data_IF_443436175135
#
_entry.id   IF_443436175135
#
_cell.length_a   1.000
_cell.length_b   1.000
_cell.length_c   1.000
_cell.angle_alpha   90.00
_cell.angle_beta   90.00
_cell.angle_gamma   90.00
#
_symmetry.space_group_name_H-M   'P 1'
#
loop_
_entity.id
_entity.type
_entity.pdbx_description
1 polymer ?
#
# COMPACT_ATOMS: atom_id res chain seq x y z
N UNK A 1 -27.38 35.12 -5.97
CA UNK A 1 -25.70 34.82 -5.57
C UNK A 1 -25.29 33.48 -5.43
N UNK A 2 -24.58 33.71 -7.21
CA UNK A 2 -23.40 32.59 -7.37
C UNK A 2 -22.21 32.06 -7.03
N UNK A 3 -21.85 31.18 -6.18
CA UNK A 3 -20.06 31.07 -5.80
C UNK A 3 -19.81 30.06 -7.36
N UNK A 4 -18.39 30.60 -7.55
CA UNK A 4 -17.67 29.91 -8.83
C UNK A 4 -16.99 29.31 -8.45
N UNK A 5 -17.33 28.01 -9.63
CA UNK A 5 -15.90 26.86 -9.76
C UNK A 5 -15.25 26.86 -9.73
N UNK A 6 -13.75 26.84 -9.64
CA UNK A 6 -12.76 27.08 -9.26
C UNK A 6 -12.02 25.86 -10.15
N UNK A 7 -11.89 26.18 -11.52
CA UNK A 7 -11.66 25.05 -12.55
C UNK A 7 -9.75 25.32 -12.77
N UNK A 8 -8.78 24.55 -11.94
CA UNK A 8 -7.47 24.46 -12.13
C UNK A 8 -7.38 24.02 -13.30
N UNK A 9 -6.79 24.72 -14.44
CA UNK A 9 -5.88 24.42 -15.30
C UNK A 9 -4.38 24.16 -15.23
N UNK A 10 -3.72 23.49 -15.63
CA UNK A 10 -2.62 22.75 -15.51
C UNK A 10 -1.61 23.87 -15.78
N UNK A 11 -0.72 24.24 -15.13
CA UNK A 11 0.62 25.15 -15.54
C UNK A 11 1.55 24.74 -16.32
N UNK A 12 1.70 25.20 -17.60
CA UNK A 12 2.70 24.63 -18.48
C UNK A 12 4.05 24.78 -18.22
N UNK A 13 4.69 25.11 -17.28
CA UNK A 13 5.84 25.30 -16.93
C UNK A 13 6.46 23.79 -15.92
N UNK A 14 5.75 22.78 -15.71
CA UNK A 14 5.97 21.48 -15.68
C UNK A 14 6.39 21.01 -16.91
N UNK A 15 6.16 21.36 -18.28
CA UNK A 15 6.86 20.70 -19.24
C UNK A 15 8.68 20.72 -19.41
N UNK A 16 8.72 21.14 -18.77
CA UNK A 16 10.61 21.53 -19.19
C UNK A 16 11.61 20.61 -18.00
N UNK A 17 10.64 20.22 -16.92
CA UNK A 17 11.69 19.08 -16.44
C UNK A 17 11.54 17.24 -16.97
N UNK A 18 10.06 17.31 -17.87
CA UNK A 18 9.94 16.13 -18.10
C UNK A 18 10.93 15.65 -19.13
N UNK A 19 11.73 16.65 -19.73
CA UNK A 19 12.93 15.94 -20.71
C UNK A 19 13.86 15.14 -20.01
N UNK A 20 14.45 15.68 -19.04
CA UNK A 20 15.50 15.84 -18.24
C UNK A 20 15.18 13.97 -17.95
N UNK A 21 13.64 13.57 -17.14
CA UNK A 21 13.43 12.02 -16.94
C UNK A 21 13.26 10.82 -18.41
N UNK A 22 12.95 12.03 -19.18
CA UNK A 22 12.52 11.09 -20.51
C UNK A 22 14.02 10.15 -20.72
N UNK A 23 14.51 11.36 -21.26
CA UNK A 23 16.34 11.13 -21.82
C UNK A 23 16.92 10.36 -21.22
N UNK A 24 17.02 9.95 -20.06
CA UNK A 24 17.69 9.28 -18.99
C UNK A 24 17.43 8.08 -19.24
N UNK A 25 15.64 7.79 -19.36
CA UNK A 25 14.91 6.04 -19.74
C UNK A 25 15.46 5.26 -20.92
N UNK A 26 15.43 6.22 -22.09
CA UNK A 26 15.92 5.43 -22.98
C UNK A 26 16.95 5.48 -23.57
N UNK A 27 17.81 6.05 -22.73
CA UNK A 27 19.43 5.42 -23.03
C UNK A 27 19.95 4.72 -22.19
N UNK A 28 19.27 4.00 -21.52
CA UNK A 28 19.77 3.21 -20.78
C UNK A 28 19.04 1.36 -21.17
N UNK A 29 17.95 1.53 -22.33
CA UNK A 29 17.01 0.02 -22.71
C UNK A 29 17.99 -0.18 -23.94
N UNK A 30 18.88 0.48 -24.46
CA UNK A 30 19.42 0.10 -25.76
C UNK A 30 20.69 -0.32 -26.01
N UNK A 31 20.80 -1.53 -25.46
CA UNK A 31 21.38 -3.12 -25.42
C UNK A 31 20.56 -3.91 -24.46
N UNK A 32 21.23 -5.59 -25.08
CA UNK A 32 21.12 -6.79 -24.31
C UNK A 32 20.04 -7.34 -23.89
N UNK A 33 19.08 -8.00 -24.72
CA UNK A 33 17.90 -8.97 -24.34
C UNK A 33 19.51 -9.75 -25.05
N UNK A 34 19.77 -10.81 -24.01
CA UNK A 34 20.28 -12.40 -23.91
C UNK A 34 21.59 -12.87 -23.09
N UNK A 35 21.19 -13.84 -22.67
CA UNK A 35 21.95 -14.79 -22.02
C UNK A 35 22.41 -14.34 -20.27
N UNK A 36 22.14 -15.21 -19.66
CA UNK A 36 22.61 -15.49 -18.20
C UNK A 36 23.80 -16.16 -18.01
N UNK A 37 24.33 -15.34 -17.05
CA UNK A 37 25.56 -16.07 -16.24
C UNK A 37 25.93 -15.62 -15.02
N UNK A 38 25.83 -16.25 -14.25
CA UNK A 38 26.41 -16.26 -12.63
C UNK A 38 27.62 -15.56 -12.68
N UNK A 39 28.01 -14.01 -12.31
CA UNK A 39 29.08 -13.46 -11.44
C UNK A 39 29.06 -12.93 -10.47
N UNK A 40 29.93 -12.62 -9.72
CA UNK A 40 29.41 -11.88 -8.11
C UNK A 40 29.39 -10.44 -8.66
N UNK A 41 28.64 -10.16 -6.93
CA UNK A 41 28.71 -8.94 -6.29
C UNK A 41 29.67 -7.36 -7.05
N UNK A 42 28.61 -6.74 -7.63
CA UNK A 42 29.26 -5.61 -8.10
C UNK A 42 28.26 -4.05 -7.58
N UNK A 43 28.91 -3.27 -6.93
CA UNK A 43 28.37 -2.00 -6.64
C UNK A 43 27.92 -1.02 -7.69
N UNK A 44 27.12 -0.48 -8.48
CA UNK A 44 26.87 0.95 -9.78
C UNK A 44 27.47 1.86 -8.73
N UNK A 45 28.12 2.59 -9.72
CA UNK A 45 28.71 4.06 -9.00
C UNK A 45 27.80 4.89 -8.45
N UNK A 46 26.61 4.64 -8.00
CA UNK A 46 25.85 5.92 -7.63
C UNK A 46 24.95 4.94 -6.20
N UNK A 47 25.62 3.93 -6.14
CA UNK A 47 25.30 3.33 -4.62
C UNK A 47 23.64 3.06 -4.38
N UNK A 48 23.38 2.79 -5.82
CA UNK A 48 21.64 2.19 -5.54
C UNK A 48 21.22 0.85 -5.62
N UNK A 49 21.25 -0.14 -4.25
CA UNK A 49 21.11 -1.40 -4.07
C UNK A 49 19.77 -1.91 -4.69
N UNK A 50 19.81 -1.81 -5.97
CA UNK A 50 18.92 -2.67 -6.98
C UNK A 50 19.21 -4.34 -6.72
N UNK A 51 18.02 -4.74 -5.73
CA UNK A 51 18.31 -6.14 -5.41
C UNK A 51 16.78 -7.01 -6.53
N UNK A 52 17.73 -7.22 -7.88
CA UNK A 52 16.66 -7.90 -8.47
C UNK A 52 16.55 -9.27 -8.73
N UNK A 53 16.45 -9.87 -8.08
CA UNK A 53 16.48 -11.55 -8.46
C UNK A 53 15.19 -12.17 -8.09
N UNK A 54 14.99 -12.95 -9.37
CA UNK A 54 13.51 -14.05 -9.81
C UNK A 54 11.91 -13.45 -9.68
N UNK A 55 11.34 -14.28 -10.60
CA UNK A 55 10.29 -13.67 -10.51
C UNK A 55 9.32 -13.56 -9.58
N UNK A 56 9.47 -12.07 -9.27
CA UNK A 56 8.50 -11.76 -8.12
C UNK A 56 7.05 -10.56 -8.49
N UNK A 57 5.99 -10.89 -8.27
CA UNK A 57 4.63 -9.85 -8.34
C UNK A 57 4.93 -8.65 -7.39
N UNK A 58 6.15 -8.45 -7.07
CA UNK A 58 6.46 -6.87 -6.42
C UNK A 58 7.96 -6.63 -6.44
N UNK A 59 8.42 -5.29 -6.43
CA UNK A 59 9.98 -4.84 -6.62
C UNK A 59 9.75 -3.95 -5.14
N UNK A 60 11.11 -4.05 -4.90
CA UNK A 60 11.35 -2.91 -4.12
C UNK A 60 12.49 -2.12 -4.07
N UNK A 61 12.69 -0.67 -4.23
CA UNK A 61 13.28 0.34 -4.47
C UNK A 61 13.88 1.02 -3.53
N UNK A 62 14.60 1.49 -3.10
CA UNK A 62 15.06 2.61 -2.10
C UNK A 62 15.76 3.83 -3.01
N UNK A 63 15.18 4.73 -3.11
CA UNK A 63 15.88 6.17 -3.37
C UNK A 63 15.73 7.51 -2.47
N UNK A 64 17.05 7.66 -2.17
CA UNK A 64 17.36 8.29 -0.90
C UNK A 64 17.27 7.60 0.19
N UNK A 65 16.43 8.20 1.04
CA UNK A 65 15.69 7.88 2.44
C UNK A 65 14.12 6.65 2.32
N UNK A 66 13.95 7.10 0.99
CA UNK A 66 12.53 6.22 0.25
C UNK A 66 12.31 5.23 0.04
N UNK A 67 11.61 4.06 1.16
CA UNK A 67 11.49 3.01 0.26
C UNK A 67 10.28 3.09 -0.57
N UNK A 68 10.28 2.12 -1.44
CA UNK A 68 9.30 1.49 -2.61
C UNK A 68 9.03 0.41 -2.61
N UNK A 69 7.80 -0.01 -2.27
CA UNK A 69 7.27 -0.80 -2.31
C UNK A 69 5.96 -1.11 -3.74
N UNK A 70 6.47 -1.57 -4.91
CA UNK A 70 5.58 -1.53 -6.03
C UNK A 70 4.86 -3.12 -6.08
N UNK A 71 3.64 -3.06 -5.91
CA UNK A 71 3.14 -4.52 -6.43
C UNK A 71 2.66 -4.33 -7.56
N UNK A 72 3.39 -5.95 -8.42
CA UNK A 72 3.36 -6.02 -10.12
C UNK A 72 2.86 -7.13 -9.63
N UNK A 73 2.27 -7.83 -11.50
CA UNK A 73 2.39 -9.01 -12.21
C UNK A 73 0.69 -9.50 -12.51
N UNK A 74 0.07 -9.70 -12.37
CA UNK A 74 -1.25 -10.32 -13.31
C UNK A 74 -2.56 -9.17 -13.34
N UNK A 75 -1.70 -8.00 -13.32
CA UNK A 75 -3.09 -6.70 -13.09
C UNK A 75 -3.80 -6.56 -12.05
N UNK A 76 -4.41 -7.24 -11.18
CA UNK A 76 -5.63 -7.79 -10.03
C UNK A 76 -4.49 -7.63 -9.04
N UNK A 77 -2.82 -8.27 -8.38
CA UNK A 77 -2.99 -8.19 -7.39
C UNK A 77 -3.32 -9.09 -6.18
N UNK A 78 -3.62 -9.87 -6.55
CA UNK A 78 -4.67 -10.98 -5.35
C UNK A 78 -3.55 -11.33 -4.45
N UNK A 79 -4.37 -11.06 -2.96
CA UNK A 79 -3.73 -11.46 -1.84
C UNK A 79 -3.54 -13.01 -1.51
N UNK A 80 -2.75 -13.70 -2.06
CA UNK A 80 -2.52 -14.98 -2.07
C UNK A 80 -1.10 -15.56 -1.59
N UNK A 81 -1.03 -16.39 -0.31
CA UNK A 81 0.29 -16.73 0.41
C UNK A 81 1.51 -16.23 -0.09
N UNK A 82 1.65 -16.54 -1.41
CA UNK A 82 2.97 -16.09 -1.66
C UNK A 82 3.09 -14.56 -1.91
N UNK A 83 2.27 -13.55 -2.15
CA UNK A 83 2.31 -12.35 -2.39
C UNK A 83 2.17 -11.72 -1.00
N UNK A 84 1.61 -12.40 0.32
CA UNK A 84 1.59 -11.63 1.03
C UNK A 84 3.10 -12.16 2.16
N UNK A 85 3.52 -13.11 2.07
CA UNK A 85 4.68 -13.23 2.16
C UNK A 85 6.00 -12.62 2.01
N UNK A 86 5.92 -12.00 0.25
CA UNK A 86 6.30 -11.45 -0.10
C UNK A 86 6.41 -10.20 -0.03
N UNK A 87 5.25 -9.27 0.60
CA UNK A 87 5.34 -8.16 1.01
C UNK A 87 6.02 -7.64 2.62
N UNK A 88 5.71 -8.71 3.41
CA UNK A 88 6.18 -8.99 4.74
C UNK A 88 7.80 -8.76 4.82
N UNK A 89 8.32 -9.68 3.66
CA UNK A 89 9.96 -10.14 3.35
C UNK A 89 9.87 -8.38 3.33
N UNK A 90 9.34 -7.67 2.29
CA UNK A 90 10.03 -6.31 2.06
C UNK A 90 9.74 -5.44 3.51
N UNK A 91 8.80 -5.55 4.23
CA UNK A 91 8.66 -4.80 4.93
C UNK A 91 9.99 -5.38 6.05
N UNK A 92 10.02 -6.44 6.40
CA UNK A 92 11.35 -6.69 6.98
C UNK A 92 12.79 -6.27 6.64
N UNK A 93 12.90 -5.58 5.87
CA UNK A 93 14.27 -5.34 4.34
C UNK A 93 14.15 -3.45 5.10
N UNK A 94 13.11 -3.40 4.68
CA UNK A 94 12.89 -2.21 4.92
C UNK A 94 12.73 -1.74 6.20
N UNK A 95 12.69 -2.24 7.69
CA UNK A 95 12.76 -2.19 8.55
C UNK A 95 14.38 -1.93 9.09
N UNK A 96 14.41 -3.38 8.32
CA UNK A 96 16.42 -3.89 8.76
C UNK A 96 16.95 -2.84 8.02
N UNK A 97 16.89 -1.72 7.13
CA UNK A 97 17.52 -0.87 6.44
C UNK A 97 16.78 0.82 6.51
N UNK A 98 15.98 0.66 7.73
CA UNK A 98 15.14 2.17 8.08
C UNK A 98 16.29 2.81 8.83
N UNK A 99 16.44 4.58 8.58
CA UNK A 99 17.53 5.12 9.30
C UNK A 99 16.52 6.66 9.71
N UNK A 100 16.82 7.23 10.27
CA UNK A 100 16.32 8.68 10.84
C UNK A 100 16.04 9.56 9.75
N UNK A 101 14.99 9.83 9.39
CA UNK A 101 14.37 10.19 8.16
C UNK A 101 13.43 9.23 6.94
N UNK A 102 13.82 8.07 7.41
CA UNK A 102 12.91 6.75 6.44
C UNK A 102 11.66 6.86 6.03
N UNK A 103 10.85 6.76 5.38
CA UNK A 103 9.50 6.87 4.84
C UNK A 103 9.21 5.37 4.08
N UNK A 104 8.22 4.62 3.86
CA UNK A 104 7.97 3.97 3.23
C UNK A 104 6.56 4.09 2.55
N UNK A 105 6.52 3.87 0.78
CA UNK A 105 5.25 4.33 -0.25
C UNK A 105 5.69 2.76 -0.60
N UNK A 106 3.77 2.44 -0.54
CA UNK A 106 3.61 1.51 -1.48
C UNK A 106 2.45 1.70 -2.68
N UNK A 107 2.76 1.53 -3.71
CA UNK A 107 2.27 1.46 -4.79
C UNK A 107 1.90 0.46 -5.54
N UNK A 108 1.31 0.56 -6.99
CA UNK A 108 1.18 -0.63 -7.49
C UNK A 108 1.07 -0.16 -9.07
N UNK A 109 1.53 -1.40 -9.66
CA UNK A 109 1.11 -0.73 -11.64
C UNK A 109 0.11 -1.30 -12.15
N UNK A 110 -0.67 -1.43 -13.01
CA UNK A 110 -1.60 -1.94 -13.69
C UNK A 110 -2.84 -0.92 -13.47
N UNK A 111 -4.36 -1.77 -13.25
CA UNK A 111 -5.27 -1.47 -13.07
C UNK A 111 -6.54 -1.79 -11.61
N UNK A 112 -5.15 -2.30 -10.62
CA UNK A 112 -5.39 -2.67 -9.19
C UNK A 112 -4.59 -2.26 -8.62
N UNK A 113 -4.50 -1.42 -7.33
CA UNK A 113 -3.78 -1.26 -6.21
C UNK A 113 -4.14 -2.90 -5.48
N UNK A 114 -5.27 -3.14 -5.27
CA UNK A 114 -5.02 -4.76 -5.18
C UNK A 114 -6.37 -5.04 -5.18
N UNK A 115 -7.37 -6.36 -5.51
CA UNK A 115 -8.43 -6.91 -5.77
C UNK A 115 -8.69 -7.89 -4.28
N UNK A 116 -7.97 -7.57 -3.41
CA UNK A 116 -8.30 -8.56 -2.25
C UNK A 116 -7.71 -9.69 -2.44
N UNK A 117 -8.34 -10.63 -1.26
CA UNK A 117 -8.37 -11.85 -1.00
C UNK A 117 -8.22 -12.49 -2.52
N UNK A 118 -7.13 -13.84 -2.61
CA UNK A 118 -7.53 -14.69 -3.81
C UNK A 118 -8.31 -15.90 -3.43
N UNK A 119 -10.00 -15.70 -3.46
CA UNK A 119 -10.68 -16.36 -3.06
C UNK A 119 -10.57 -17.94 -4.00
N UNK A 120 -10.19 -17.25 -5.41
CA UNK A 120 -9.54 -18.61 -6.17
C UNK A 120 -8.61 -19.91 -5.67
N UNK A 121 -7.75 -19.13 -5.49
CA UNK A 121 -6.69 -19.74 -4.60
C UNK A 121 -7.16 -20.28 -3.25
N UNK A 122 -8.25 -19.75 -2.58
CA UNK A 122 -8.80 -20.42 -1.61
C UNK A 122 -9.30 -21.61 -1.71
N UNK A 123 -10.61 -21.40 -3.05
CA UNK A 123 -11.32 -23.02 -3.53
C UNK A 123 -10.45 -23.74 -4.10
N UNK A 124 -9.63 -23.32 -4.66
CA UNK A 124 -8.18 -24.45 -5.15
C UNK A 124 -7.90 -26.01 -4.80
N UNK A 125 -8.84 -26.11 -3.32
CA UNK A 125 -7.88 -27.17 -2.59
C UNK A 125 -8.76 -28.57 -3.15
N UNK A 126 -7.76 -29.25 -3.66
CA UNK A 126 -8.21 -30.56 -4.45
C UNK A 126 -9.06 -31.31 -3.20
N UNK A 127 -10.05 -30.96 -2.83
CA UNK A 127 -10.90 -31.34 -2.19
C UNK A 127 -12.24 -31.02 -1.60
N UNK A 128 -13.67 -31.13 -2.50
CA UNK A 128 -14.34 -30.80 -2.96
C UNK A 128 -15.43 -30.62 -1.61
N UNK A 129 -15.14 -29.70 -0.69
CA UNK A 129 -15.63 -29.67 0.55
C UNK A 129 -15.69 -27.78 0.81
N UNK A 130 -16.71 -27.24 1.33
CA UNK A 130 -16.99 -26.16 1.55
C UNK A 130 -15.99 -25.79 2.79
N UNK A 131 -15.30 -27.13 3.78
CA UNK A 131 -15.19 -27.00 5.27
C UNK A 131 -13.22 -27.15 4.63
N UNK A 132 -12.69 -27.03 3.63
CA UNK A 132 -10.99 -27.46 3.01
C UNK A 132 -11.36 -25.50 2.70
N UNK A 133 -12.32 -24.57 1.79
CA UNK A 133 -11.82 -23.85 1.09
C UNK A 133 -12.08 -22.65 2.29
N UNK A 134 -13.15 -22.92 3.14
CA UNK A 134 -12.86 -22.31 4.33
C UNK A 134 -12.03 -22.22 5.48
N UNK A 135 -11.18 -23.27 5.42
CA UNK A 135 -9.63 -23.22 5.87
C UNK A 135 -9.00 -22.37 5.74
N UNK A 136 -8.90 -22.69 4.44
CA UNK A 136 -7.95 -22.10 3.15
C UNK A 136 -8.17 -20.51 3.52
N UNK A 137 -9.54 -20.09 3.12
CA UNK A 137 -9.65 -18.72 3.50
C UNK A 137 -9.34 -18.14 5.00
N UNK A 138 -9.36 -18.32 6.22
CA UNK A 138 -8.98 -18.49 7.36
C UNK A 138 -7.55 -18.29 7.75
N UNK A 139 -6.50 -19.07 6.72
CA UNK A 139 -5.53 -19.15 6.21
C UNK A 139 -4.73 -17.87 5.89
N UNK A 140 -5.43 -17.66 4.55
CA UNK A 140 -4.75 -16.22 4.20
C UNK A 140 -5.57 -14.85 5.18
N UNK A 141 -6.59 -14.62 5.71
CA UNK A 141 -6.84 -13.56 6.92
C UNK A 141 -5.94 -13.64 8.04
N UNK A 142 -5.48 -15.02 8.05
CA UNK A 142 -4.48 -14.86 9.22
C UNK A 142 -3.14 -14.59 9.09
N UNK A 143 -2.42 -14.88 7.91
CA UNK A 143 -1.29 -14.12 7.15
C UNK A 143 -1.41 -12.71 6.82
N UNK A 144 -2.92 -12.36 6.35
CA UNK A 144 -2.85 -10.94 5.90
C UNK A 144 -3.09 -9.89 7.72
N UNK A 145 -3.79 -10.62 8.69
CA UNK A 145 -3.20 -9.91 10.21
C UNK A 145 -1.88 -10.00 10.41
N UNK A 146 -0.72 -10.88 10.22
CA UNK A 146 0.31 -10.44 10.06
C UNK A 146 1.15 -9.97 9.46
N UNK A 147 0.56 -9.58 8.28
CA UNK A 147 1.15 -8.31 7.15
C UNK A 147 0.90 -6.80 7.90
N UNK A 148 -0.05 -6.77 8.25
CA UNK A 148 -0.85 -5.34 9.10
C UNK A 148 -0.63 -5.52 10.27
N UNK A 149 0.08 -6.57 10.51
CA UNK A 149 0.95 -6.23 12.30
C UNK A 149 2.45 -5.54 11.92
N UNK A 150 3.32 -6.01 10.96
CA UNK A 150 4.23 -5.93 10.27
C UNK A 150 4.07 -4.51 10.05
N UNK A 151 3.56 -3.86 9.10
CA UNK A 151 3.32 -2.63 8.93
C UNK A 151 2.80 -1.60 9.94
N UNK A 152 1.79 -1.87 10.39
CA UNK A 152 1.53 -1.10 11.74
C UNK A 152 2.66 -1.11 12.53
N UNK A 153 3.42 -1.58 12.52
CA UNK A 153 5.46 -1.87 13.56
C UNK A 153 6.40 -1.21 12.66
N UNK A 154 6.25 -0.44 11.66
CA UNK A 154 7.62 0.12 10.85
C UNK A 154 7.81 1.18 11.56
N UNK A 155 9.03 1.49 11.78
CA UNK A 155 9.83 2.35 12.86
C UNK A 155 9.49 3.37 11.58
N UNK A 156 9.16 3.93 10.54
CA UNK A 156 8.77 5.06 9.40
C UNK A 156 7.49 5.53 9.51
N UNK A 157 6.99 6.40 8.89
CA UNK A 157 5.62 6.54 7.97
C UNK A 157 5.79 5.61 6.98
N UNK A 158 4.39 5.28 7.25
CA UNK A 158 3.88 4.51 5.47
C UNK A 158 2.62 5.92 4.69
N UNK A 159 3.35 5.79 3.63
CA UNK A 159 2.34 6.09 2.70
C UNK A 159 1.69 5.16 1.56
N UNK A 160 0.44 5.25 1.39
CA UNK A 160 -0.44 4.15 -0.29
C UNK A 160 -0.54 5.37 -1.07
N UNK A 161 0.01 4.85 -2.23
CA UNK A 161 0.27 5.38 -3.31
C UNK A 161 -1.44 4.79 -4.29
N UNK A 162 -2.45 4.51 -4.14
CA UNK A 162 -3.77 4.29 -4.92
C UNK A 162 -3.28 4.38 -6.94
N UNK A 163 -2.93 3.67 -7.02
CA UNK A 163 -3.01 4.26 -8.86
C UNK A 163 -4.39 3.57 -9.15
N UNK A 164 -5.16 2.57 -8.42
CA UNK A 164 -6.14 1.61 -9.44
C UNK A 164 -7.18 1.47 -8.30
N UNK A 165 -7.94 0.26 -8.33
CA UNK A 165 -8.66 -0.30 -7.80
C UNK A 165 -8.21 -1.05 -5.98
N UNK A 166 -9.24 -0.41 -5.16
CA UNK A 166 -8.51 -1.54 -4.22
C UNK A 166 -10.01 -1.76 -3.02
N UNK A 167 -9.79 -3.10 -3.33
CA UNK A 167 -11.11 -3.77 -2.91
C UNK A 167 -11.10 -5.04 -1.93
N UNK A 168 -11.82 -5.29 -1.18
CA UNK A 168 -11.83 -5.39 0.13
C UNK A 168 -10.45 -6.22 0.64
N UNK A 169 -9.60 -7.44 0.81
CA UNK A 169 -8.39 -6.82 1.43
C UNK A 169 -6.84 -5.93 1.01
N UNK A 170 -7.37 -5.58 -0.16
CA UNK A 170 -6.88 -4.55 -1.02
C UNK A 170 -7.13 -2.99 -0.42
N UNK A 171 -8.29 -2.83 0.09
CA UNK A 171 -8.83 -1.58 0.68
C UNK A 171 -8.24 -1.68 2.53
N UNK A 172 -8.38 -2.74 2.84
CA UNK A 172 -7.77 -3.16 3.96
C UNK A 172 -6.17 -2.95 4.07
N UNK A 173 -5.46 -3.11 3.01
CA UNK A 173 -4.14 -3.10 2.56
C UNK A 173 -3.54 -1.73 2.38
N UNK A 174 -4.58 -0.87 2.11
CA UNK A 174 -4.47 0.94 1.38
C UNK A 174 -4.77 1.09 3.27
N UNK A 175 -5.62 1.43 3.72
CA UNK A 175 -6.05 1.75 4.86
C UNK A 175 -5.17 1.33 6.17
N UNK A 176 -4.46 0.51 6.09
CA UNK A 176 -3.08 0.19 7.00
C UNK A 176 -2.43 0.74 7.05
N UNK A 177 -2.14 1.56 5.99
CA UNK A 177 -1.44 2.74 5.84
C UNK A 177 -1.41 4.32 7.22
N UNK A 178 -0.45 5.03 7.15
CA UNK A 178 -0.57 6.04 7.70
C UNK A 178 -1.05 7.24 7.09
N UNK A 179 -0.79 7.19 5.62
CA UNK A 179 -1.46 8.39 4.65
C UNK A 179 -2.05 7.83 3.43
N UNK A 180 -3.17 8.05 2.93
CA UNK A 180 -3.38 7.58 1.45
C UNK A 180 -3.16 8.49 0.69
N UNK A 181 -2.74 8.61 -0.65
CA UNK A 181 -3.44 9.35 -1.94
C UNK A 181 -3.89 7.93 -2.96
N UNK A 182 -4.73 8.72 -3.51
CA UNK A 182 -5.65 8.23 -4.37
C UNK A 182 -5.63 9.10 -6.13
N UNK A 183 -5.76 8.17 -6.93
CA UNK A 183 -6.24 8.98 -8.24
C UNK A 183 -7.42 8.92 -8.39
N UNK A 184 -7.53 10.18 -9.16
CA UNK A 184 -9.09 10.58 -9.19
C UNK A 184 -9.74 9.75 -10.88
N UNK A 185 -8.94 10.00 -11.37
CA UNK A 185 -9.37 9.43 -13.10
C UNK A 185 -9.82 7.47 -13.19
N UNK A 186 -9.58 7.17 -12.10
CA UNK A 186 -9.54 6.21 -12.30
C UNK A 186 -9.48 5.15 -10.99
N UNK A 187 -9.73 4.21 -10.33
CA UNK A 187 -9.72 3.44 -9.12
C UNK A 187 -11.38 3.90 -8.67
N UNK A 188 -11.45 2.46 -7.62
CA UNK A 188 -12.39 2.45 -6.69
C UNK A 188 -12.46 1.65 -5.38
N UNK A 189 -12.57 2.65 -4.07
CA UNK A 189 -12.48 1.48 -2.95
C UNK A 189 -14.09 0.94 -2.62
N UNK A 190 -13.53 -0.29 -2.08
CA UNK A 190 -14.96 -1.24 -2.55
C UNK A 190 -14.83 -2.09 -1.14
N UNK A 191 -15.12 -2.17 -0.02
CA UNK A 191 -15.85 -3.41 0.64
C UNK A 191 -16.85 -4.61 0.05
N UNK A 192 -15.98 -5.56 -0.35
CA UNK A 192 -17.23 -6.13 -1.24
C UNK A 192 -17.81 -7.63 -0.61
N UNK A 193 -17.44 -7.66 0.98
CA UNK A 193 -18.14 -8.66 1.78
C UNK A 193 -19.24 -8.86 1.91
N UNK A 194 -20.16 -7.80 2.25
CA UNK A 194 -21.23 -7.80 1.97
C UNK A 194 -21.96 -8.83 0.91
N UNK A 195 -21.84 -8.09 -0.13
CA UNK A 195 -21.89 -8.28 -2.18
C UNK A 195 -21.72 -9.67 -2.57
N UNK A 196 -21.11 -10.23 -1.77
CA UNK A 196 -19.96 -11.56 -1.50
C UNK A 196 -20.85 -12.44 -0.54
N UNK A 197 -21.77 -12.22 -0.36
CA UNK A 197 -21.83 -13.11 1.07
C UNK A 197 -21.04 -13.47 2.14
N UNK A 198 -19.94 -12.48 2.31
CA UNK A 198 -19.29 -13.13 3.31
C UNK A 198 -19.01 -12.59 4.20
N UNK A 199 -18.97 -12.96 6.00
CA UNK A 199 -18.70 -12.05 7.32
C UNK A 199 -17.26 -11.54 7.44
N UNK A 200 -17.30 -10.23 8.04
CA UNK A 200 -16.00 -9.68 8.37
C UNK A 200 -15.53 -10.15 9.47
N UNK A 201 -14.10 -10.73 9.78
CA UNK A 201 -13.71 -11.21 10.68
C UNK A 201 -13.51 -9.85 11.85
N UNK A 202 -13.32 -10.21 12.89
CA UNK A 202 -13.15 -8.78 14.12
C UNK A 202 -11.98 -8.17 13.81
N UNK A 203 -10.90 -8.39 13.24
CA UNK A 203 -9.73 -8.19 13.25
C UNK A 203 -9.73 -6.54 11.87
N UNK A 204 -10.29 -7.39 11.22
CA UNK A 204 -10.92 -6.79 10.03
C UNK A 204 -11.64 -5.61 10.62
N UNK A 205 -12.80 -5.47 10.90
CA UNK A 205 -13.67 -4.33 11.47
C UNK A 205 -12.82 -3.77 12.19
N UNK A 206 -12.08 -4.38 13.14
CA UNK A 206 -11.26 -3.29 14.58
C UNK A 206 -10.51 -2.31 13.29
N UNK A 207 -9.69 -2.85 12.29
CA UNK A 207 -9.06 -2.11 11.54
C UNK A 207 -9.55 -0.88 10.74
N UNK A 208 -11.08 -1.32 10.55
CA UNK A 208 -11.77 0.02 9.68
C UNK A 208 -12.07 0.64 10.93
N UNK A 209 -12.23 0.30 12.03
CA UNK A 209 -13.07 1.28 13.07
C UNK A 209 -11.94 1.82 13.17
N UNK A 210 -10.67 1.89 13.52
CA UNK A 210 -8.99 2.32 14.04
C UNK A 210 -9.08 3.51 12.48
N UNK A 211 -9.33 3.30 11.66
CA UNK A 211 -8.78 4.08 10.16
C UNK A 211 -9.62 4.60 9.55
N UNK A 212 -11.15 4.22 9.94
CA UNK A 212 -11.93 5.15 8.73
C UNK A 212 -12.53 6.06 10.53
N UNK A 213 -11.89 7.11 10.53
CA UNK A 213 -12.35 8.34 11.23
C UNK A 213 -14.12 8.22 11.30
N UNK A 214 -14.75 8.47 10.63
CA UNK A 214 -16.08 8.48 10.52
C UNK A 214 -17.19 7.63 10.67
N UNK A 215 -17.94 7.30 11.35
CA UNK A 215 -19.06 6.45 11.73
C UNK A 215 -20.05 6.33 10.87
N UNK A 216 -20.16 7.01 10.06
CA UNK A 216 -20.80 7.82 8.56
C UNK A 216 -20.31 7.25 7.59
N UNK A 217 -18.86 6.94 7.20
CA UNK A 217 -17.97 6.56 6.27
C UNK A 217 -18.46 5.02 6.79
N UNK A 218 -17.75 4.73 7.79
CA UNK A 218 -17.74 3.27 8.28
C UNK A 218 -19.04 2.27 7.69
N UNK A 219 -20.27 3.09 7.76
CA UNK A 219 -21.48 2.61 7.57
C UNK A 219 -21.65 2.46 5.68
N UNK A 220 -21.14 3.18 5.21
CA UNK A 220 -21.38 3.76 4.12
C UNK A 220 -20.18 2.10 3.01
N UNK A 221 -19.03 2.21 3.69
CA UNK A 221 -18.50 1.09 3.31
C UNK A 221 -18.42 0.22 3.59
N UNK A 222 -18.87 -0.59 4.79
CA UNK A 222 -19.04 -1.71 5.41
C UNK A 222 -20.34 -2.32 5.02
N UNK A 223 -21.81 -1.30 5.59
CA UNK A 223 -23.12 -1.48 5.84
C UNK A 223 -24.01 -1.59 4.44
N UNK A 224 -23.52 -0.70 3.49
CA UNK A 224 -24.09 -0.38 2.36
C UNK A 224 -23.07 -0.73 1.00
N UNK A 225 -22.10 -1.34 1.36
CA UNK A 225 -21.42 -1.94 0.00
C UNK A 225 -20.70 -0.87 -0.56
N UNK A 226 -20.89 0.46 -0.50
CA UNK A 226 -20.54 1.56 -1.27
C UNK A 226 -19.42 1.58 -1.94
N UNK A 227 -19.46 1.72 -3.92
CA UNK A 227 -18.42 1.69 -4.79
C UNK A 227 -17.64 3.02 -4.27
N UNK A 228 -16.98 3.90 -3.36
CA UNK A 228 -16.43 4.93 -3.18
C UNK A 228 -15.38 5.51 -4.04
N UNK A 229 -15.48 6.42 -4.99
CA UNK A 229 -14.44 7.53 -5.91
C UNK A 229 -13.37 8.09 -5.18
N UNK A 230 -12.68 8.85 -5.67
CA UNK A 230 -11.35 9.68 -4.90
C UNK A 230 -11.74 10.48 -4.11
N UNK A 231 -12.65 11.28 -4.92
CA UNK A 231 -12.98 12.43 -4.48
C UNK A 231 -13.99 12.62 -3.16
N UNK A 232 -14.88 11.31 -3.34
CA UNK A 232 -15.62 10.93 -2.18
C UNK A 232 -14.85 10.43 -0.93
N UNK A 233 -13.90 9.62 -1.40
CA UNK A 233 -13.66 9.21 -0.20
C UNK A 233 -12.32 10.51 0.71
N UNK A 234 -11.96 11.61 -0.13
CA UNK A 234 -11.05 12.69 0.64
C UNK A 234 -12.30 13.10 1.10
N UNK A 235 -13.86 13.43 0.97
CA UNK A 235 -14.73 14.01 1.25
C UNK A 235 -15.06 13.21 2.92
N UNK A 236 -15.05 11.51 2.74
CA UNK A 236 -15.00 10.70 4.05
C UNK A 236 -14.03 11.22 4.56
N UNK A 237 -12.48 11.41 4.32
CA UNK A 237 -11.48 11.53 5.52
C UNK A 237 -10.65 10.15 5.36
N UNK A 238 -11.08 9.55 4.47
CA UNK A 238 -10.47 8.52 4.19
C UNK A 238 -8.92 8.20 3.30
N UNK A 239 -9.18 9.28 2.02
CA UNK A 239 -7.85 9.74 1.68
C UNK A 239 -7.61 11.01 1.56
N UNK A 240 -6.12 11.48 1.70
CA UNK A 240 -5.82 12.80 1.91
C UNK A 240 -6.06 13.64 1.10
N UNK A 241 -5.55 13.20 -0.50
CA UNK A 241 -5.69 14.01 -1.77
C UNK A 241 -6.27 13.01 -2.95
N UNK A 242 -6.96 13.76 -3.86
CA UNK A 242 -7.18 13.04 -5.04
C UNK A 242 -6.09 13.58 -5.72
N UNK A 243 -5.22 13.02 -6.77
CA UNK A 243 -4.63 13.29 -8.21
C UNK A 243 -5.27 13.08 -9.41
N UNK A 244 -4.91 13.77 -10.49
CA UNK A 244 -5.28 13.46 -11.96
C UNK A 244 -4.78 12.02 -12.76
N UNK A 245 -3.55 11.37 -11.98
CA UNK A 245 -3.29 10.28 -12.50
C UNK A 245 -2.53 9.32 -11.73
N UNK A 246 -1.76 8.34 -11.65
CA UNK A 246 -1.21 7.53 -11.27
C UNK A 246 0.04 8.28 -10.71
N UNK A 247 0.73 8.65 -11.55
CA UNK A 247 1.72 9.03 -11.49
C UNK A 247 1.96 10.46 -10.52
N UNK A 248 1.03 11.35 -10.52
CA UNK A 248 0.60 12.86 -9.95
C UNK A 248 0.23 11.75 -8.52
N UNK A 249 -0.38 11.17 -8.26
CA UNK A 249 -0.58 9.92 -6.97
C UNK A 249 0.78 10.13 -6.50
N UNK A 250 1.99 9.02 -7.15
CA UNK A 250 3.24 8.36 -6.71
C UNK A 250 3.90 9.81 -6.04
N UNK A 251 3.59 10.69 -6.92
CA UNK A 251 4.72 12.27 -6.64
C UNK A 251 4.21 12.40 -5.16
N UNK A 252 3.13 12.85 -5.17
CA UNK A 252 2.50 13.60 -4.18
C UNK A 252 2.80 12.54 -2.49
N UNK A 253 3.06 10.91 -2.66
CA UNK A 253 3.34 10.23 -2.11
C UNK A 253 5.13 10.33 -1.55
N UNK A 254 5.63 10.71 -2.52
CA UNK A 254 7.01 11.01 -2.68
C UNK A 254 7.21 12.19 -1.82
N UNK A 255 6.53 13.42 -2.35
CA UNK A 255 6.44 15.17 -1.51
C UNK A 255 6.00 14.89 -0.21
N UNK A 256 5.12 13.98 0.12
CA UNK A 256 4.53 13.75 1.52
C UNK A 256 5.95 13.03 2.47
N UNK A 257 6.73 12.08 1.96
CA UNK A 257 7.21 11.43 2.22
C UNK A 257 8.68 11.68 2.67
N UNK A 258 9.07 12.57 1.54
CA UNK A 258 10.75 13.66 1.68
C UNK A 258 10.19 14.80 3.17
N UNK A 259 8.76 15.38 2.95
CA UNK A 259 8.07 16.21 4.06
C UNK A 259 8.62 15.98 5.25
N UNK A 260 8.34 14.34 5.78
CA UNK A 260 8.39 13.79 6.78
C UNK A 260 9.52 13.24 7.26
N UNK A 261 10.39 12.98 6.36
CA UNK A 261 11.54 12.12 6.08
C UNK A 261 12.87 13.49 6.60
N UNK A 262 12.21 14.53 6.46
CA UNK A 262 13.24 16.06 6.59
C UNK A 262 13.09 16.19 8.55
N UNK A 263 12.04 15.83 9.03
CA UNK A 263 11.89 15.76 10.52
C UNK A 263 13.21 14.75 11.37
N UNK A 264 13.17 13.95 10.85
CA UNK A 264 14.68 12.58 11.26
C UNK A 264 14.42 12.31 12.71
N UNK A 265 12.87 11.94 12.71
CA UNK A 265 12.14 11.32 14.44
C UNK A 265 12.87 10.15 14.31
N UNK A 266 12.82 9.93 15.72
CA UNK A 266 13.32 8.27 16.27
C UNK A 266 12.16 7.77 15.76
N UNK A 267 12.45 6.37 14.89
CA UNK A 267 11.80 5.33 14.00
C UNK A 267 11.03 4.87 14.94
N UNK A 268 11.51 4.28 16.21
CA UNK A 268 10.86 3.61 17.20
C UNK A 268 9.73 4.57 18.15
N UNK A 269 10.31 5.48 18.37
CA UNK A 269 9.36 6.18 18.64
C UNK A 269 7.70 7.14 18.17
N UNK A 270 8.28 7.15 16.76
CA UNK A 270 7.07 6.78 15.21
C UNK A 270 6.27 6.18 15.81
N UNK A 271 6.78 4.42 15.40
CA UNK A 271 6.24 3.07 15.70
C UNK A 271 5.10 3.41 16.74
N UNK A 272 5.79 3.16 17.78
CA UNK A 272 5.22 3.22 19.37
C UNK A 272 3.73 4.33 19.19
N UNK A 273 4.09 5.50 19.13
CA UNK A 273 3.27 6.51 18.89
C UNK A 273 1.71 6.45 17.77
N UNK A 274 2.26 5.54 16.96
CA UNK A 274 1.20 4.87 16.21
C UNK A 274 0.58 4.10 16.27
N UNK A 275 1.33 2.82 17.38
CA UNK A 275 0.83 1.58 17.69
C UNK A 275 -0.42 2.11 19.10
N UNK A 276 0.05 3.34 19.95
CA UNK A 276 -0.77 3.93 20.77
C UNK A 276 -2.06 4.88 20.42
N UNK A 277 -2.41 5.15 19.19
CA UNK A 277 -3.42 6.05 18.34
C UNK A 277 -4.45 4.75 18.31
N UNK A 278 -4.42 3.94 17.95
CA UNK A 278 -4.82 2.34 17.53
C UNK A 278 -5.23 0.99 18.44
N UNK A 279 -5.32 1.58 20.01
CA UNK A 279 -5.50 -0.35 20.98
C UNK A 279 -5.80 -1.19 20.70
N UNK A 280 -7.31 -0.71 19.73
CA UNK A 280 -8.09 -1.66 19.83
C UNK A 280 -7.34 -2.66 19.14
N UNK A 281 -7.07 -1.96 17.63
CA UNK A 281 -6.05 -2.66 16.54
C UNK A 281 -4.95 -3.77 17.28
N UNK A 282 -4.32 -3.27 18.02
CA UNK A 282 -3.15 -3.21 17.82
C UNK A 282 -3.30 -4.79 19.08
N UNK A 283 -4.87 -5.09 20.02
CA UNK A 283 -5.05 -5.45 20.53
C UNK A 283 -5.29 -7.23 19.57
N UNK A 284 -5.85 -7.04 18.75
CA UNK A 284 -6.53 -7.84 17.66
C UNK A 284 -5.59 -8.38 16.98
N UNK A 285 -4.20 -7.70 16.68
CA UNK A 285 -3.22 -7.52 16.01
C UNK A 285 -2.04 -8.47 16.83
N UNK A 286 -2.49 -8.75 17.94
CA UNK A 286 -1.36 -9.47 19.30
C UNK A 286 -0.51 -8.14 19.44
N UNK A 287 -0.19 -7.02 19.22
CA UNK A 287 1.25 -6.51 19.28
C UNK A 287 0.83 -5.91 21.01
N UNK A 288 1.89 -5.88 21.54
CA UNK A 288 2.15 -5.81 22.98
C UNK A 288 1.99 -4.27 22.89
N UNK A 289 0.89 -3.38 23.78
CA UNK A 289 1.25 -2.34 24.38
C UNK A 289 2.46 -2.06 25.70
N UNK A 290 3.69 -1.93 25.03
CA UNK A 290 4.30 -1.24 26.28
C UNK A 290 4.39 -0.09 26.86
N UNK A 291 4.06 0.30 28.06
CA UNK A 291 3.77 1.58 28.78
C UNK A 291 4.76 2.77 27.79
N UNK A 292 4.76 3.64 27.65
CA UNK A 292 5.18 4.81 26.71
C UNK A 292 6.20 5.52 27.75
N UNK A 293 6.30 5.45 29.43
CA UNK A 293 6.62 5.60 30.27
C UNK A 293 7.21 4.69 31.09
N UNK A 294 8.71 4.40 30.70
CA UNK A 294 9.37 3.70 31.93
C UNK A 294 10.68 4.41 32.01
#
# INVERSE_FOLDING_TARGET
>A
MGRARRSTRCNPILATTLTFWREKREARLGSDVEKASVSNSGRDSNGVVLCVISFFSFAQEKRGDIFFLTITGDDEHRLNPNLIESLRSALRKAREQSTRGSALITTARGKFFSNGFDLAWAESAGSSSAAAAHDRLHHLINLFKTLIADLISLPMPTIAAVTGHAVGGGMMLMISHDYVFMRSDRGVLYMSELDIGMAFPDNTLALVRSKVGSAAAGRELVLKASKVRAEEAVAMGIVEEAHCSAEATVEAAVRLGEKLGKRKWNGEVYAKIRKALHPELCGVLGLASKSVLS
#
